data_IF_347266538914
#
_entry.id   IF_347266538914
#
_cell.length_a   1.000
_cell.length_b   1.000
_cell.length_c   1.000
_cell.angle_alpha   90.00
_cell.angle_beta   90.00
_cell.angle_gamma   90.00
#
_symmetry.space_group_name_H-M   'P 1'
#
loop_
_entity.id
_entity.type
_entity.pdbx_description
1 polymer ?
#
# COMPACT_ATOMS: atom_id res chain seq x y z
N UNK A 1 11.23 8.75 10.86
CA UNK A 1 11.85 7.58 9.38
C UNK A 1 10.31 6.21 9.73
N UNK A 2 9.60 6.12 8.75
CA UNK A 2 8.28 5.46 7.84
C UNK A 2 8.80 3.87 8.85
N UNK A 3 7.68 3.36 9.58
CA UNK A 3 8.03 2.06 10.06
C UNK A 3 8.47 1.23 9.42
N UNK A 4 7.75 0.95 8.04
CA UNK A 4 7.74 0.21 6.79
C UNK A 4 8.94 0.05 5.94
N UNK A 5 9.87 1.57 6.14
CA UNK A 5 11.11 1.64 5.61
C UNK A 5 12.01 0.31 6.45
N UNK A 6 11.84 -0.94 7.06
CA UNK A 6 12.52 -1.44 8.15
C UNK A 6 12.55 -2.79 7.29
N UNK A 7 10.94 -2.60 7.11
CA UNK A 7 10.17 -3.92 6.46
C UNK A 7 10.89 -5.00 5.31
N UNK A 8 11.76 -4.37 4.53
CA UNK A 8 12.56 -4.60 3.42
C UNK A 8 13.42 -5.59 3.43
N UNK A 9 13.37 -6.97 3.35
CA UNK A 9 14.85 -8.15 3.51
C UNK A 9 16.02 -7.38 2.94
N UNK A 10 15.89 -6.59 1.85
CA UNK A 10 17.12 -6.31 0.69
C UNK A 10 17.56 -4.99 1.13
N UNK A 11 18.47 -4.20 0.50
CA UNK A 11 19.35 -3.06 0.41
C UNK A 11 19.11 -3.16 -1.25
N UNK A 12 18.53 -3.77 -1.88
CA UNK A 12 18.90 -3.64 -3.52
C UNK A 12 18.19 -2.72 -3.57
N UNK A 13 18.41 -1.08 -3.90
CA UNK A 13 17.47 0.08 -4.29
C UNK A 13 17.46 -0.94 -5.59
N UNK A 14 16.02 -0.56 -6.31
CA UNK A 14 15.38 -0.35 -7.50
C UNK A 14 15.70 1.17 -7.76
N UNK A 15 16.74 0.52 -8.96
CA UNK A 15 17.32 1.50 -9.62
C UNK A 15 16.30 1.83 -10.85
N UNK A 16 15.62 2.50 -10.87
CA UNK A 16 14.38 2.65 -12.35
C UNK A 16 14.96 2.92 -13.45
N UNK A 17 15.25 2.27 -14.24
CA UNK A 17 16.28 3.12 -15.48
C UNK A 17 15.69 3.87 -16.36
N UNK A 18 15.91 5.05 -15.71
CA UNK A 18 15.65 6.21 -16.72
C UNK A 18 16.33 6.38 -17.97
N UNK A 19 15.67 5.75 -19.47
CA UNK A 19 16.15 6.24 -20.45
C UNK A 19 17.15 7.55 -20.52
N UNK A 20 17.92 7.60 -21.28
CA UNK A 20 19.18 8.59 -21.29
C UNK A 20 19.48 8.27 -22.82
N UNK A 21 19.46 8.96 -23.55
CA UNK A 21 19.62 9.15 -24.96
C UNK A 21 21.04 9.15 -25.20
N UNK A 22 21.72 8.46 -25.82
CA UNK A 22 23.04 8.33 -26.32
C UNK A 22 23.20 9.45 -27.25
N UNK A 23 24.43 10.21 -26.66
CA UNK A 23 24.91 11.22 -27.35
C UNK A 23 26.65 10.78 -27.03
N UNK A 24 27.66 10.53 -28.07
CA UNK A 24 29.18 10.61 -27.55
C UNK A 24 29.81 11.62 -27.55
N UNK A 25 30.57 12.13 -26.63
CA UNK A 25 31.79 12.25 -26.75
C UNK A 25 32.29 12.51 -25.05
N UNK A 26 33.98 11.56 -25.01
CA UNK A 26 34.74 11.74 -24.19
C UNK A 26 34.74 12.90 -23.67
N UNK A 27 35.38 12.92 -22.29
CA UNK A 27 36.16 13.61 -20.77
C UNK A 27 35.82 14.19 -19.41
N UNK A 28 36.20 13.69 -18.88
CA UNK A 28 36.61 14.57 -17.58
C UNK A 28 35.41 14.52 -16.59
N UNK A 29 35.81 14.28 -15.04
CA UNK A 29 35.42 14.47 -14.04
C UNK A 29 34.36 14.37 -13.15
N UNK A 30 35.05 13.05 -12.40
CA UNK A 30 34.16 12.64 -11.09
C UNK A 30 33.37 13.47 -10.34
N UNK A 31 31.97 13.64 -10.48
CA UNK A 31 31.00 14.31 -9.12
C UNK A 31 30.42 13.52 -8.03
N UNK A 32 30.74 13.62 -7.13
CA UNK A 32 29.92 13.08 -5.66
C UNK A 32 28.87 13.26 -5.54
N UNK A 33 27.83 12.75 -5.72
CA UNK A 33 26.85 13.14 -5.64
C UNK A 33 26.50 12.87 -4.25
N UNK A 34 26.49 14.19 -3.22
CA UNK A 34 26.35 13.82 -1.75
C UNK A 34 24.59 14.00 -1.49
N UNK A 35 24.05 13.10 -1.47
CA UNK A 35 22.36 12.31 -0.43
C UNK A 35 23.01 13.34 0.54
N UNK A 36 22.27 14.42 0.96
CA UNK A 36 21.70 14.85 1.89
C UNK A 36 20.58 13.59 2.90
N UNK A 37 21.59 12.84 3.26
CA UNK A 37 21.01 11.53 4.14
C UNK A 37 20.43 12.69 5.59
N UNK A 38 19.34 13.08 6.34
CA UNK A 38 19.25 14.41 7.11
C UNK A 38 19.23 13.23 8.39
N UNK A 39 20.37 13.01 8.79
CA UNK A 39 20.39 12.41 10.29
C UNK A 39 19.70 12.90 11.44
N UNK A 40 18.57 12.24 11.37
CA UNK A 40 17.55 12.82 12.91
C UNK A 40 18.23 11.82 13.89
N UNK A 41 18.31 12.17 15.02
CA UNK A 41 19.02 11.60 16.16
C UNK A 41 17.54 10.95 17.11
N UNK A 42 17.51 9.70 16.63
CA UNK A 42 16.79 8.85 17.38
C UNK A 42 17.29 7.08 17.88
N UNK A 43 18.36 7.45 17.63
CA UNK A 43 19.38 5.99 18.51
C UNK A 43 18.91 5.63 19.94
N UNK A 44 17.25 4.97 19.76
CA UNK A 44 16.71 3.89 20.60
C UNK A 44 17.97 2.66 21.37
N UNK A 45 18.47 3.21 22.36
CA UNK A 45 19.71 2.15 22.79
C UNK A 45 18.99 1.79 23.64
N UNK A 46 18.85 0.93 22.79
CA UNK A 46 17.87 -0.75 23.46
C UNK A 46 19.49 -1.35 23.70
N UNK A 47 19.53 -0.89 24.93
CA UNK A 47 20.58 -1.93 25.60
C UNK A 47 20.29 -3.40 25.74
N UNK A 48 20.42 -3.57 24.64
CA UNK A 48 20.56 -5.22 24.02
C UNK A 48 22.06 -5.42 24.23
N UNK A 49 21.96 -6.64 25.49
CA UNK A 49 23.18 -7.01 25.65
C UNK A 49 24.14 -8.08 24.64
N UNK A 50 25.05 -7.23 23.86
CA UNK A 50 25.86 -7.28 22.67
C UNK A 50 26.27 -8.44 22.97
N UNK A 51 25.80 -9.35 23.31
CA UNK A 51 26.87 -11.21 23.56
C UNK A 51 25.72 -11.93 23.91
N UNK A 52 25.21 -12.91 22.58
CA UNK A 52 24.53 -13.31 22.79
C UNK A 52 24.60 -14.67 21.29
N UNK A 53 25.56 -14.71 21.28
CA UNK A 53 25.53 -16.39 20.22
C UNK A 53 24.77 -17.53 21.13
N UNK A 54 23.49 -17.53 20.06
CA UNK A 54 22.51 -18.41 20.68
C UNK A 54 22.85 -19.76 20.75
N UNK A 55 22.62 -20.58 21.71
CA UNK A 55 23.14 -21.31 22.42
C UNK A 55 22.31 -22.75 22.36
N UNK A 56 22.65 -24.51 22.00
CA UNK A 56 21.69 -25.06 21.88
C UNK A 56 20.86 -25.61 23.42
N UNK A 57 21.61 -24.59 24.38
CA UNK A 57 21.66 -25.02 26.22
C UNK A 57 20.03 -24.52 26.16
N UNK A 58 20.16 -23.55 25.50
CA UNK A 58 18.54 -22.41 25.81
C UNK A 58 17.14 -23.12 25.28
N UNK A 59 17.45 -24.26 24.50
CA UNK A 59 16.50 -25.32 23.62
C UNK A 59 15.98 -26.46 24.67
N UNK A 60 17.06 -27.09 25.69
CA UNK A 60 17.06 -27.94 26.40
C UNK A 60 15.47 -28.02 27.40
N UNK A 61 15.27 -27.09 27.59
CA UNK A 61 13.16 -27.14 27.81
C UNK A 61 12.25 -27.69 27.53
N UNK A 62 12.76 -26.68 25.76
CA UNK A 62 11.91 -27.30 24.99
C UNK A 62 11.25 -28.50 24.87
N UNK A 63 10.04 -29.15 24.98
CA UNK A 63 9.62 -30.43 24.28
C UNK A 63 8.84 -30.05 23.32
N UNK A 64 8.99 -30.59 22.00
CA UNK A 64 8.97 -30.38 20.62
C UNK A 64 7.74 -31.26 20.35
N UNK A 65 8.01 -32.47 21.03
CA UNK A 65 6.56 -33.26 20.87
C UNK A 65 5.66 -32.88 21.71
N UNK A 66 5.94 -32.59 22.64
CA UNK A 66 4.74 -32.17 23.46
C UNK A 66 3.88 -31.03 23.08
N UNK A 67 4.72 -29.76 22.53
CA UNK A 67 4.03 -28.92 21.99
C UNK A 67 3.43 -29.09 20.88
N UNK A 68 3.83 -30.22 20.03
CA UNK A 68 2.77 -30.48 18.41
C UNK A 68 1.61 -31.21 19.34
N UNK A 69 1.72 -32.05 20.22
CA UNK A 69 1.03 -33.00 20.96
C UNK A 69 -0.43 -31.62 20.98
N UNK A 70 -0.02 -30.51 21.78
CA UNK A 70 -0.79 -29.41 22.21
C UNK A 70 -1.72 -28.99 21.39
N UNK A 71 -0.66 -29.14 20.32
CA UNK A 71 -1.20 -28.16 18.76
C UNK A 71 -2.18 -29.26 18.30
N UNK A 72 -2.07 -30.22 18.45
CA UNK A 72 -3.38 -31.40 17.81
C UNK A 72 -4.66 -31.65 18.57
N UNK A 73 -3.93 -31.51 20.40
CA UNK A 73 -5.42 -31.35 21.01
C UNK A 73 -6.37 -30.30 20.91
N UNK A 74 -5.80 -29.33 20.58
CA UNK A 74 -6.09 -27.83 20.53
C UNK A 74 -7.02 -27.80 19.01
N UNK A 75 -6.52 -28.85 18.00
CA UNK A 75 -6.87 -28.76 17.17
C UNK A 75 -6.45 -27.68 16.29
N UNK A 76 -5.54 -26.87 15.98
CA UNK A 76 -4.58 -25.70 15.54
C UNK A 76 -4.96 -25.73 14.26
N UNK A 77 -4.56 -26.71 13.45
CA UNK A 77 -4.34 -26.94 12.29
C UNK A 77 -5.68 -26.67 11.16
N UNK A 78 -7.25 -26.44 12.22
CA UNK A 78 -8.70 -26.17 12.05
C UNK A 78 -9.02 -24.97 12.17
N UNK A 79 -7.76 -24.30 12.94
CA UNK A 79 -8.24 -22.59 13.51
C UNK A 79 -8.29 -21.59 12.05
N UNK A 80 -9.44 -20.66 12.27
CA UNK A 80 -9.44 -19.66 11.16
C UNK A 80 -8.15 -19.05 11.06
N UNK A 81 -7.75 -18.59 12.40
CA UNK A 81 -6.78 -18.04 12.61
C UNK A 81 -5.53 -18.89 11.82
N UNK A 82 -4.67 -19.58 11.76
CA UNK A 82 -3.95 -20.67 10.89
C UNK A 82 -4.21 -20.52 9.44
N UNK A 83 -5.25 -20.65 9.03
CA UNK A 83 -5.93 -20.69 8.06
C UNK A 83 -5.92 -19.65 7.35
N UNK A 84 -6.28 -18.09 7.89
CA UNK A 84 -6.15 -17.05 7.41
C UNK A 84 -4.20 -16.29 7.31
N UNK A 85 -3.52 -16.92 7.89
CA UNK A 85 -2.25 -17.26 8.06
C UNK A 85 -1.45 -17.54 6.67
N UNK A 86 -1.84 -18.52 6.56
CA UNK A 86 -1.56 -19.36 5.51
C UNK A 86 -2.09 -19.29 4.33
N UNK A 87 -3.28 -18.67 4.39
CA UNK A 87 -4.45 -18.02 2.68
C UNK A 87 -4.79 -19.37 2.62
N UNK A 88 -5.00 -19.93 3.48
CA UNK A 88 -5.83 -21.18 2.56
C UNK A 88 -7.66 -21.29 2.39
N UNK A 89 -7.94 -22.50 1.19
CA UNK A 89 -9.26 -22.19 1.19
C UNK A 89 -9.51 -23.43 1.17
N UNK A 90 -11.16 -23.81 1.10
CA UNK A 90 -11.17 -25.20 1.04
C UNK A 90 -12.20 -24.48 -1.03
N UNK A 91 -11.55 -25.92 -1.54
CA UNK A 91 -12.14 -25.87 -3.15
C UNK A 91 -12.71 -27.34 -3.01
N UNK A 92 -13.34 -27.50 -4.03
CA UNK A 92 -13.64 -29.05 -4.61
C UNK A 92 -12.68 -30.37 -4.69
N UNK A 93 -11.64 -29.78 -4.68
CA UNK A 93 -10.22 -30.96 -4.75
C UNK A 93 -9.95 -30.66 -3.26
N UNK A 94 -10.09 -30.05 -2.69
CA UNK A 94 -10.01 -29.82 -0.83
C UNK A 94 -9.21 -28.84 -0.49
N UNK A 95 -8.52 -28.65 0.85
CA UNK A 95 -7.64 -27.41 1.01
C UNK A 95 -6.27 -27.44 0.31
N UNK A 96 -6.35 -25.85 0.09
CA UNK A 96 -5.33 -25.31 -0.73
C UNK A 96 -4.88 -24.30 0.02
N UNK A 97 -3.58 -24.04 0.13
CA UNK A 97 -3.03 -22.42 0.22
C UNK A 97 -3.11 -21.27 -1.12
N UNK A 98 -3.49 -20.13 -0.83
CA UNK A 98 -3.32 -19.60 -2.46
C UNK A 98 -2.01 -19.00 -2.70
N UNK A 99 -1.23 -19.03 -1.48
CA UNK A 99 0.26 -18.59 -1.99
C UNK A 99 0.76 -19.57 -2.47
N UNK A 100 1.57 -19.41 -3.73
CA UNK A 100 2.20 -20.34 -4.88
C UNK A 100 3.65 -20.31 -4.74
N UNK A 101 4.41 -19.73 -4.16
CA UNK A 101 6.13 -19.79 -3.51
C UNK A 101 6.34 -20.51 -2.45
N UNK A 102 6.79 -21.82 -3.22
CA UNK A 102 7.43 -23.20 -2.38
C UNK A 102 7.87 -22.60 -1.04
N UNK A 103 8.79 -21.53 -0.90
CA UNK A 103 9.68 -20.95 0.52
C UNK A 103 8.51 -20.31 1.36
N UNK A 104 7.44 -20.29 1.38
CA UNK A 104 6.30 -20.16 1.89
C UNK A 104 6.12 -21.05 2.65
N UNK A 105 6.00 -22.71 2.29
CA UNK A 105 5.77 -23.57 3.09
C UNK A 105 6.92 -23.80 3.79
N UNK A 106 6.58 -24.79 4.88
CA UNK A 106 8.36 -25.20 5.68
C UNK A 106 7.91 -26.86 5.91
N UNK A 107 6.45 -27.70 5.42
CA UNK A 107 6.78 -28.86 4.91
C UNK A 107 6.03 -28.86 3.53
N UNK A 108 6.87 -29.89 2.77
CA UNK A 108 6.69 -30.21 1.53
C UNK A 108 5.66 -30.14 0.81
N UNK A 109 4.49 -30.92 2.00
CA UNK A 109 2.95 -30.93 1.17
C UNK A 109 2.19 -29.54 2.11
N UNK A 110 3.03 -28.82 2.77
CA UNK A 110 2.22 -27.23 3.09
C UNK A 110 1.14 -26.87 2.97
N UNK A 111 1.48 -26.32 1.40
CA UNK A 111 0.16 -25.36 0.43
C UNK A 111 -0.68 -26.93 0.29
N UNK A 112 -0.92 -28.09 0.95
CA UNK A 112 -2.43 -28.74 0.34
C UNK A 112 -2.50 -29.49 2.02
N UNK A 113 -1.35 -29.21 3.01
CA UNK A 113 -1.88 -29.80 4.31
C UNK A 113 -1.81 -29.12 5.57
N UNK A 114 -2.59 -28.39 5.84
CA UNK A 114 -2.96 -28.08 7.04
C UNK A 114 -1.89 -27.89 8.68
N UNK A 115 -2.19 -29.31 8.77
CA UNK A 115 -1.47 -29.83 10.04
C UNK A 115 -0.03 -30.16 9.66
N UNK A 116 0.57 -30.59 8.80
CA UNK A 116 1.98 -30.53 8.42
C UNK A 116 2.56 -29.72 8.30
N UNK A 117 2.19 -28.62 7.79
CA UNK A 117 2.14 -27.42 7.63
C UNK A 117 2.72 -26.62 9.63
N UNK A 118 1.62 -26.96 10.38
CA UNK A 118 1.88 -26.61 11.96
C UNK A 118 2.57 -27.36 12.46
N UNK A 119 2.81 -28.80 12.01
CA UNK A 119 4.00 -29.39 12.76
C UNK A 119 5.05 -29.08 12.38
N UNK A 120 5.84 -29.11 10.86
CA UNK A 120 7.01 -28.30 10.20
C UNK A 120 6.81 -26.59 11.23
N UNK A 121 5.76 -26.23 10.85
CA UNK A 121 6.11 -24.73 11.34
C UNK A 121 6.34 -24.55 13.21
N UNK A 122 5.92 -25.25 13.95
CA UNK A 122 6.37 -25.68 15.20
C UNK A 122 8.17 -26.11 15.54
N UNK A 123 8.48 -27.04 14.52
CA UNK A 123 9.22 -27.73 14.81
C UNK A 123 10.49 -26.67 14.46
N UNK A 124 10.14 -26.22 13.23
CA UNK A 124 11.29 -24.55 13.05
C UNK A 124 11.36 -23.94 13.85
N UNK A 125 10.10 -23.12 14.29
CA UNK A 125 10.48 -22.00 15.74
C UNK A 125 10.99 -22.64 16.60
N UNK A 126 10.66 -23.79 17.12
CA UNK A 126 11.21 -24.33 18.68
C UNK A 126 12.43 -25.02 18.60
N UNK A 127 13.19 -25.70 17.37
CA UNK A 127 14.21 -26.13 17.43
C UNK A 127 15.44 -25.42 17.45
N UNK A 128 16.67 -25.97 18.20
CA UNK A 128 17.75 -25.18 17.81
C UNK A 128 18.19 -25.11 16.19
N UNK A 129 18.65 -23.84 15.66
CA UNK A 129 19.25 -23.81 14.61
C UNK A 129 20.59 -22.76 14.39
N UNK A 130 21.89 -23.33 13.91
CA UNK A 130 22.96 -22.50 14.44
C UNK A 130 23.29 -21.18 13.71
N UNK A 131 23.04 -21.38 12.42
CA UNK A 131 22.73 -19.91 11.32
C UNK A 131 22.03 -19.07 11.17
N UNK A 132 20.80 -19.23 11.72
CA UNK A 132 19.30 -18.36 11.07
C UNK A 132 18.37 -18.16 12.52
N UNK A 133 17.62 -17.13 12.74
CA UNK A 133 16.94 -17.16 13.76
C UNK A 133 15.71 -17.18 13.13
N UNK A 134 14.65 -18.42 13.12
CA UNK A 134 13.29 -18.63 12.65
C UNK A 134 12.16 -17.82 12.59
N UNK A 135 12.28 -16.87 13.67
CA UNK A 135 11.15 -15.72 13.98
C UNK A 135 11.62 -14.60 12.81
N UNK A 136 12.97 -14.52 12.60
CA UNK A 136 13.00 -13.41 11.21
C UNK A 136 12.35 -13.16 10.20
N UNK A 137 11.90 -14.86 10.06
CA UNK A 137 11.32 -15.42 8.49
C UNK A 137 9.66 -15.17 8.70
N UNK A 138 9.33 -15.86 10.10
CA UNK A 138 7.92 -15.93 10.66
C UNK A 138 7.35 -15.43 11.97
N UNK A 139 7.25 -13.83 12.06
CA UNK A 139 7.09 -13.27 13.25
C UNK A 139 5.56 -13.35 13.49
N UNK A 140 4.36 -13.75 12.33
CA UNK A 140 3.08 -13.84 12.80
C UNK A 140 2.93 -14.96 12.83
N UNK A 141 3.20 -16.05 12.61
CA UNK A 141 3.03 -17.99 12.84
C UNK A 141 3.82 -17.98 14.55
N UNK A 142 4.79 -16.92 14.74
CA UNK A 142 5.66 -17.36 16.05
C UNK A 142 5.02 -16.79 17.34
N UNK A 143 4.34 -15.37 17.04
CA UNK A 143 3.50 -14.41 17.74
C UNK A 143 1.90 -15.30 17.85
N UNK A 144 1.70 -16.17 17.03
CA UNK A 144 0.36 -16.85 17.40
C UNK A 144 0.61 -18.00 17.90
N UNK A 145 1.15 -18.83 17.56
CA UNK A 145 1.81 -19.90 18.26
C UNK A 145 2.44 -19.54 19.56
N UNK A 146 2.90 -19.18 20.19
CA UNK A 146 3.28 -18.37 21.37
C UNK A 146 2.08 -18.05 22.11
N UNK A 147 1.15 -17.23 21.82
CA UNK A 147 -0.21 -17.27 22.52
C UNK A 147 -0.67 -18.37 22.87
N UNK A 148 -1.11 -19.73 21.37
CA UNK A 148 -1.64 -20.81 21.46
C UNK A 148 -0.98 -21.70 22.68
N UNK A 149 0.27 -21.75 22.60
CA UNK A 149 1.07 -22.89 23.41
C UNK A 149 1.22 -22.35 24.48
N UNK A 150 1.12 -21.10 24.78
CA UNK A 150 2.02 -20.28 26.23
C UNK A 150 3.50 -20.55 26.19
N UNK A 151 4.44 -20.90 25.14
CA UNK A 151 5.67 -21.02 25.45
C UNK A 151 6.59 -20.15 24.44
N UNK A 152 7.42 -19.39 25.38
CA UNK A 152 8.50 -18.07 23.85
C UNK A 152 9.03 -19.35 23.84
N UNK A 153 9.34 -19.12 22.42
CA UNK A 153 10.82 -19.33 21.88
C UNK A 153 11.98 -18.35 22.10
N UNK A 154 13.29 -19.20 22.93
CA UNK A 154 14.38 -18.74 22.86
C UNK A 154 14.99 -17.43 22.03
N UNK A 155 14.87 -17.88 20.66
CA UNK A 155 14.98 -16.81 19.63
C UNK A 155 14.25 -15.60 19.38
N UNK A 156 13.25 -15.17 20.35
CA UNK A 156 12.65 -13.84 20.70
C UNK A 156 13.29 -12.98 21.07
N UNK A 157 14.37 -12.88 21.41
CA UNK A 157 15.12 -11.97 22.34
C UNK A 157 16.08 -11.41 21.73
N UNK A 158 16.23 -12.41 20.48
CA UNK A 158 17.26 -12.13 19.34
C UNK A 158 16.84 -11.61 18.20
N UNK A 159 15.56 -11.89 17.69
CA UNK A 159 15.07 -11.12 16.80
C UNK A 159 14.56 -9.64 17.21
N UNK A 160 15.73 -9.02 16.46
CA UNK A 160 15.80 -7.27 16.64
C UNK A 160 14.47 -6.61 15.97
N UNK A 161 14.24 -7.10 14.74
CA UNK A 161 13.00 -6.66 14.29
C UNK A 161 11.46 -7.05 14.93
N UNK A 162 11.68 -8.43 15.52
CA UNK A 162 10.13 -8.10 16.15
C UNK A 162 10.51 -7.61 17.32
N UNK A 163 11.36 -7.24 17.78
CA UNK A 163 11.37 -6.12 19.71
C UNK A 163 11.53 -5.03 19.31
N UNK A 164 11.66 -4.12 17.76
CA UNK A 164 11.69 -3.47 17.42
C UNK A 164 9.89 -2.65 17.15
N UNK A 165 8.82 -3.83 16.78
CA UNK A 165 7.87 -4.04 16.76
C UNK A 165 7.24 -3.79 18.15
N UNK A 166 7.26 -4.76 18.66
CA UNK A 166 6.50 -4.63 19.80
C UNK A 166 6.95 -3.35 20.86
N UNK A 167 7.69 -3.27 20.93
CA UNK A 167 8.31 -2.38 21.78
C UNK A 167 7.73 -0.39 21.15
N UNK A 168 7.49 -0.87 20.28
CA UNK A 168 6.45 0.26 19.20
C UNK A 168 5.63 0.63 20.43
N UNK A 169 5.26 2.15 21.01
CA UNK A 169 4.41 2.60 21.98
C UNK A 169 3.45 3.74 20.93
N UNK A 170 3.70 4.13 20.21
CA UNK A 170 2.82 5.04 19.49
C UNK A 170 1.60 4.23 18.75
N UNK A 171 0.64 5.36 18.58
CA UNK A 171 -0.64 4.62 17.98
C UNK A 171 -0.08 4.38 16.09
N UNK A 172 -0.07 3.76 15.69
CA UNK A 172 -0.19 3.31 14.32
C UNK A 172 -1.69 3.10 13.89
N UNK A 173 -1.87 3.87 12.67
CA UNK A 173 -3.17 4.09 12.20
C UNK A 173 -2.85 3.65 10.39
N UNK A 174 -3.98 2.05 10.22
CA UNK A 174 -3.86 1.57 9.31
C UNK A 174 -5.60 2.30 7.86
N UNK A 175 -5.07 2.70 7.25
CA UNK A 175 -6.56 2.74 6.30
C UNK A 175 -6.63 2.31 4.93
N UNK A 176 -7.34 2.03 4.72
CA UNK A 176 -7.91 1.12 3.01
C UNK A 176 -8.62 2.13 2.55
N UNK A 177 -7.00 2.14 1.52
CA UNK A 177 -7.54 3.48 0.44
C UNK A 177 -7.90 2.72 -1.30
N UNK A 178 -8.95 3.66 -1.91
CA UNK A 178 -9.77 2.85 -2.75
C UNK A 178 -9.52 4.32 -3.74
N UNK A 179 -8.72 4.31 -4.68
CA UNK A 179 -8.83 5.02 -5.64
C UNK A 179 -9.64 4.55 -7.04
N UNK A 180 -11.01 5.90 -7.25
CA UNK A 180 -12.14 5.33 -8.09
C UNK A 180 -11.72 5.17 -9.54
N UNK A 181 -12.77 4.27 -10.04
CA UNK A 181 -11.79 3.22 -11.22
C UNK A 181 -11.80 5.16 -12.55
N UNK A 182 -10.61 4.29 -13.54
CA UNK A 182 -10.08 4.56 -14.46
C UNK A 182 -10.58 4.12 -15.85
N UNK A 183 -11.76 4.67 -16.12
CA UNK A 183 -12.51 4.03 -17.52
C UNK A 183 -11.73 4.24 -18.82
N UNK A 184 -10.05 4.94 -19.00
CA UNK A 184 -9.52 5.31 -20.02
C UNK A 184 -8.49 4.28 -20.03
N UNK A 185 -8.73 3.09 -18.79
CA UNK A 185 -7.63 2.36 -19.29
C UNK A 185 -8.40 0.50 -18.21
N UNK A 186 -8.16 -0.03 -19.14
CA UNK A 186 -9.39 -1.33 -18.75
C UNK A 186 -8.66 -1.95 -17.60
N UNK A 187 -6.75 -2.06 -17.32
CA UNK A 187 -6.78 -2.38 -15.73
C UNK A 187 -6.88 -1.92 -14.92
N UNK A 188 -7.41 -0.14 -14.90
CA UNK A 188 -7.63 0.53 -13.35
C UNK A 188 -9.36 0.81 -13.78
N UNK A 189 -10.05 0.25 -14.65
CA UNK A 189 -11.80 0.57 -14.83
C UNK A 189 -12.34 0.61 -13.55
N UNK A 190 -11.93 -0.86 -12.70
CA UNK A 190 -12.64 -1.05 -11.62
C UNK A 190 -12.20 -0.81 -10.31
N UNK A 191 -11.22 0.28 -10.17
CA UNK A 191 -10.65 0.56 -9.15
C UNK A 191 -9.72 -0.40 -8.88
N UNK A 192 -8.84 0.00 -7.95
CA UNK A 192 -8.10 -0.81 -6.94
C UNK A 192 -7.72 -0.48 -5.43
N UNK A 193 -7.43 -1.72 -4.41
CA UNK A 193 -7.21 -1.06 -3.05
C UNK A 193 -5.59 -1.18 -2.82
N UNK A 194 -5.57 -0.15 -1.89
CA UNK A 194 -4.00 -0.77 -1.14
C UNK A 194 -3.96 -0.33 0.24
N UNK A 195 -3.43 -0.37 0.88
CA UNK A 195 -3.48 -0.08 2.68
C UNK A 195 -2.04 1.08 2.74
N UNK A 196 -2.78 2.13 3.50
CA UNK A 196 -1.57 2.95 3.88
C UNK A 196 -1.55 2.42 5.59
N UNK A 197 0.10 2.74 6.43
CA UNK A 197 0.00 2.67 7.88
C UNK A 197 0.71 3.93 8.00
N UNK A 198 0.32 4.90 8.76
CA UNK A 198 0.36 5.91 9.29
C UNK A 198 0.57 5.74 10.46
N UNK A 199 2.10 6.24 11.02
CA UNK A 199 2.35 7.41 12.51
C UNK A 199 2.41 8.27 12.66
N UNK A 200 2.64 9.01 14.27
CA UNK A 200 3.27 10.49 14.39
C UNK A 200 4.31 10.76 13.43
N UNK A 201 5.10 9.80 12.78
CA UNK A 201 6.55 10.34 12.41
C UNK A 201 6.21 10.27 10.94
N UNK A 202 5.06 10.06 10.42
CA UNK A 202 5.27 9.70 8.72
C UNK A 202 3.47 9.94 8.56
N UNK A 203 2.96 11.28 9.08
CA UNK A 203 1.16 11.41 8.64
C UNK A 203 1.22 11.82 6.88
N UNK A 204 -0.06 11.30 6.61
CA UNK A 204 -0.51 11.70 5.69
C UNK A 204 0.04 11.19 4.16
N UNK A 205 0.92 11.87 3.65
CA UNK A 205 1.49 11.56 2.42
C UNK A 205 3.07 10.78 2.73
N UNK A 206 2.88 10.89 3.51
CA UNK A 206 4.53 10.32 3.97
C UNK A 206 4.26 9.00 4.07
N UNK A 207 3.09 9.18 4.52
CA UNK A 207 2.63 7.33 5.34
C UNK A 207 4.03 6.20 3.78
N UNK A 208 3.51 4.95 4.46
CA UNK A 208 3.72 4.06 3.90
C UNK A 208 2.34 3.06 2.99
N UNK A 209 2.91 3.15 1.99
CA UNK A 209 1.34 2.30 1.23
C UNK A 209 2.22 0.69 1.13
N UNK A 210 1.30 0.05 1.17
CA UNK A 210 1.25 -1.61 1.23
C UNK A 210 0.20 -2.01 0.12
N UNK A 211 0.91 -2.24 -1.25
CA UNK A 211 -0.20 -2.72 -2.19
C UNK A 211 0.49 -4.23 -2.94
N UNK A 212 -0.63 -4.81 -3.47
CA UNK A 212 -0.24 -6.19 -3.88
C UNK A 212 -0.38 -5.71 -5.57
N UNK A 213 0.73 -6.36 -6.31
CA UNK A 213 0.72 -5.97 -7.85
C UNK A 213 1.37 -7.14 -8.47
N UNK A 214 1.42 -7.52 -9.27
CA UNK A 214 1.68 -8.48 -10.91
C UNK A 214 3.14 -7.44 -10.90
N UNK A 215 4.19 -8.47 -10.86
CA UNK A 215 5.09 -8.05 -11.72
C UNK A 215 5.70 -8.16 -13.02
N UNK A 216 5.44 -7.32 -13.95
CA UNK A 216 5.62 -7.66 -15.28
C UNK A 216 6.47 -6.78 -16.02
N UNK A 217 7.27 -7.09 -17.10
CA UNK A 217 8.13 -6.81 -17.71
C UNK A 217 7.39 -5.99 -19.31
N UNK A 218 6.02 -6.23 -19.30
CA UNK A 218 5.38 -6.45 -20.61
C UNK A 218 4.60 -5.16 -20.72
N UNK A 219 4.58 -4.38 -21.88
CA UNK A 219 3.79 -3.81 -22.35
C UNK A 219 2.05 -4.14 -22.64
N UNK A 220 1.17 -3.06 -22.16
CA UNK A 220 -0.05 -3.43 -22.26
C UNK A 220 -0.68 -3.95 -23.73
N UNK A 221 -1.18 -5.23 -23.98
CA UNK A 221 -2.00 -6.07 -25.00
C UNK A 221 -2.95 -6.93 -24.72
N UNK A 222 -2.89 -7.82 -26.08
CA UNK A 222 -4.29 -9.22 -25.89
C UNK A 222 -3.43 -10.03 -25.39
N UNK A 223 -1.60 -10.35 -25.41
CA UNK A 223 -0.87 -11.28 -24.41
C UNK A 223 -1.23 -11.19 -22.89
N UNK A 224 -1.25 -9.54 -22.70
CA UNK A 224 -0.96 -9.41 -21.55
C UNK A 224 -2.15 -9.52 -20.93
N UNK A 225 -3.25 -9.18 -21.15
CA UNK A 225 -4.77 -9.23 -20.99
C UNK A 225 -5.03 -11.14 -20.46
N UNK A 226 -4.55 -12.21 -21.86
CA UNK A 226 -4.54 -13.20 -21.71
C UNK A 226 -4.02 -13.24 -20.34
N UNK A 227 -2.87 -12.97 -19.92
CA UNK A 227 -1.84 -13.87 -19.18
C UNK A 227 -2.38 -13.14 -17.93
N UNK A 228 -3.25 -11.83 -17.80
CA UNK A 228 -3.92 -11.62 -16.65
C UNK A 228 -5.21 -12.48 -16.27
N UNK A 229 -5.20 -12.56 -17.58
CA UNK A 229 -6.59 -13.71 -17.13
C UNK A 229 -6.62 -15.00 -16.40
N UNK A 230 -5.59 -15.98 -17.01
CA UNK A 230 -5.22 -16.90 -16.36
C UNK A 230 -4.25 -17.41 -15.60
N UNK A 231 -3.70 -16.22 -14.81
CA UNK A 231 -3.41 -16.17 -13.68
C UNK A 231 -1.36 -16.41 -14.00
N UNK A 232 -0.65 -15.94 -15.22
CA UNK A 232 0.27 -16.27 -15.68
C UNK A 232 1.57 -14.94 -14.79
N UNK A 233 0.90 -14.43 -14.05
CA UNK A 233 1.78 -13.06 -13.96
C UNK A 233 1.87 -13.92 -12.06
N UNK A 234 3.10 -13.36 -11.52
CA UNK A 234 3.46 -13.66 -10.33
C UNK A 234 3.28 -12.05 -9.47
N UNK A 235 2.48 -12.23 -8.61
CA UNK A 235 2.10 -10.60 -7.65
C UNK A 235 2.77 -11.59 -6.12
N UNK A 236 3.03 -9.59 -6.16
CA UNK A 236 3.53 -9.44 -4.81
C UNK A 236 3.47 -8.27 -4.04
N UNK A 237 3.23 -8.58 -2.30
CA UNK A 237 3.08 -7.14 -1.94
C UNK A 237 4.55 -6.67 -2.17
N UNK A 238 4.06 -5.06 -1.95
CA UNK A 238 5.02 -4.19 -2.20
C UNK A 238 4.84 -2.98 -1.57
N UNK A 239 5.86 -2.55 -1.00
CA UNK A 239 5.94 -1.06 0.27
C UNK A 239 6.65 -0.16 -0.53
N UNK A 240 5.50 1.01 -0.45
CA UNK A 240 6.24 2.47 -1.01
C UNK A 240 6.10 3.68 -0.49
N UNK A 241 6.26 4.52 -0.76
CA UNK A 241 5.98 5.98 -0.01
C UNK A 241 4.64 6.44 -0.88
N UNK A 242 3.54 6.62 0.43
CA UNK A 242 2.16 7.02 -0.18
C UNK A 242 2.12 8.13 -1.25
N UNK A 243 2.63 9.13 -1.10
CA UNK A 243 3.13 9.93 -1.90
C UNK A 243 2.96 10.17 -3.55
N UNK A 244 3.85 8.78 -3.60
CA UNK A 244 4.06 8.34 -5.47
C UNK A 244 2.73 8.04 -5.76
N UNK A 245 1.66 7.15 -4.86
CA UNK A 245 1.00 6.10 -5.41
C UNK A 245 -0.45 7.74 -5.48
N UNK A 246 -0.37 8.89 -4.85
CA UNK A 246 -1.28 9.74 -4.74
C UNK A 246 -0.90 10.62 -5.90
N UNK A 247 0.17 10.54 -6.36
CA UNK A 247 1.39 11.47 -7.56
C UNK A 247 0.29 10.89 -8.79
N UNK A 248 0.71 9.20 -9.17
CA UNK A 248 0.33 8.14 -9.93
C UNK A 248 -1.44 8.98 -9.96
N UNK A 249 -2.27 8.36 -9.12
CA UNK A 249 -3.84 8.34 -9.53
C UNK A 249 -4.38 9.94 -9.37
N UNK A 250 -3.82 10.85 -8.58
CA UNK A 250 -4.70 11.79 -8.71
C UNK A 250 -4.17 12.83 -9.67
N UNK A 251 -2.72 13.22 -9.98
CA UNK A 251 -2.04 13.69 -10.76
C UNK A 251 -2.12 13.31 -12.17
N UNK A 252 -1.81 12.28 -12.05
CA UNK A 252 -1.73 11.52 -14.02
C UNK A 252 -2.86 11.03 -14.31
N UNK A 253 -3.47 9.95 -13.25
CA UNK A 253 -5.16 9.71 -13.88
C UNK A 253 -6.14 10.34 -13.22
N UNK A 254 -5.72 11.45 -13.09
CA UNK A 254 -6.89 12.13 -12.32
C UNK A 254 -8.05 11.79 -11.65
N UNK A 255 -8.03 10.80 -10.98
CA UNK A 255 -8.88 10.16 -10.01
C UNK A 255 -9.12 10.18 -8.71
N UNK A 256 -10.22 10.28 -7.80
CA UNK A 256 -10.68 10.94 -6.74
C UNK A 256 -10.30 9.53 -5.96
N UNK A 257 -9.81 9.46 -4.82
CA UNK A 257 -9.37 8.68 -3.35
C UNK A 257 -10.57 8.48 -2.32
N UNK A 258 -11.02 7.71 -1.99
CA UNK A 258 -11.74 7.23 -0.55
C UNK A 258 -10.36 6.70 0.33
N UNK A 259 -10.51 7.27 1.23
CA UNK A 259 -9.71 6.41 2.37
C UNK A 259 -10.38 5.70 3.59
N UNK A 260 -10.61 4.66 3.99
CA UNK A 260 -11.40 4.12 5.11
C UNK A 260 -10.60 4.14 6.07
N UNK A 261 -10.40 4.85 6.98
CA UNK A 261 -9.38 4.28 8.66
C UNK A 261 -10.23 3.31 9.18
N UNK A 262 -9.18 2.48 9.09
CA UNK A 262 -9.48 0.86 9.76
C UNK A 262 -9.40 1.35 11.48
N UNK A 263 -10.46 0.55 12.24
CA UNK A 263 -10.71 0.31 13.44
C UNK A 263 -9.90 -0.69 14.13
N UNK A 264 -8.79 -0.82 14.03
CA UNK A 264 -8.00 -1.62 14.53
C UNK A 264 -7.20 -1.11 15.79
N UNK A 265 -7.20 -2.06 17.06
CA UNK A 265 -6.02 -2.01 17.91
C UNK A 265 -4.93 -1.68 17.63
N UNK A 266 -3.58 -1.78 18.53
CA UNK A 266 -2.56 -1.85 18.19
C UNK A 266 -1.38 -3.18 18.45
N UNK A 267 -2.00 -4.09 18.77
CA UNK A 267 -1.83 -5.29 18.90
C UNK A 267 -2.65 -5.94 17.38
N UNK A 268 -4.11 -5.51 17.02
CA UNK A 268 -3.92 -6.03 15.87
C UNK A 268 -2.92 -5.33 14.47
N UNK A 269 -2.74 -4.02 14.56
CA UNK A 269 -1.82 -3.52 13.36
C UNK A 269 -0.45 -4.53 13.43
N UNK A 270 0.06 -4.37 15.09
CA UNK A 270 0.92 -5.42 15.23
C UNK A 270 1.15 -6.83 14.70
N UNK A 271 0.33 -7.34 14.81
CA UNK A 271 -0.04 -8.85 14.24
C UNK A 271 -0.09 -8.60 12.86
N UNK A 272 -1.01 -7.46 11.86
CA UNK A 272 -0.91 -7.28 10.73
C UNK A 272 0.55 -7.31 10.33
N UNK A 273 1.35 -6.41 10.21
CA UNK A 273 2.83 -5.51 9.96
C UNK A 273 3.53 -6.96 10.29
N UNK A 274 3.42 -8.29 11.33
CA UNK A 274 4.10 -9.08 11.77
C UNK A 274 3.56 -10.08 10.13
N UNK A 275 2.74 -10.00 9.50
CA UNK A 275 1.94 -10.82 8.75
C UNK A 275 2.58 -10.59 6.84
N UNK A 276 2.85 -9.05 7.26
CA UNK A 276 3.05 -8.21 6.05
C UNK A 276 4.45 -8.39 5.99
N UNK A 277 5.11 -8.25 6.59
CA UNK A 277 6.82 -8.99 7.17
C UNK A 277 6.86 -10.33 6.34
N UNK A 278 5.92 -11.25 6.96
CA UNK A 278 6.09 -12.91 6.33
C UNK A 278 5.78 -12.95 4.79
N UNK A 279 5.02 -12.09 4.31
CA UNK A 279 4.90 -11.78 2.69
C UNK A 279 5.72 -11.30 1.98
N UNK A 280 6.86 -10.47 2.46
CA UNK A 280 7.88 -9.94 2.06
C UNK A 280 8.68 -11.11 0.75
N UNK A 281 8.53 -10.44 -0.75
CA UNK A 281 9.30 -11.41 -1.48
C UNK A 281 8.38 -13.15 -1.62
N UNK A 282 7.27 -13.00 -1.47
CA UNK A 282 6.21 -14.44 -1.49
C UNK A 282 5.49 -14.25 -2.59
N UNK A 283 5.69 -14.64 -3.62
CA UNK A 283 4.70 -15.05 -5.07
C UNK A 283 3.52 -15.52 -4.24
N UNK A 284 2.31 -14.90 -4.81
CA UNK A 284 1.11 -15.77 -5.68
C UNK A 284 0.59 -15.41 -6.81
N UNK A 285 0.07 -16.73 -7.14
CA UNK A 285 -0.50 -16.49 -9.01
C UNK A 285 -1.20 -15.16 -9.34
N UNK A 286 -0.70 -14.28 -9.85
CA UNK A 286 -1.63 -12.92 -10.03
C UNK A 286 -2.56 -12.95 -10.78
N UNK A 287 -3.82 -13.13 -10.52
CA UNK A 287 -5.39 -13.25 -11.88
C UNK A 287 -5.86 -11.86 -11.65
N UNK A 288 -6.50 -11.49 -12.56
CA UNK A 288 -6.85 -9.74 -12.69
C UNK A 288 -8.51 -10.39 -12.39
N UNK A 289 -8.77 -11.10 -11.94
CA UNK A 289 -10.49 -11.34 -11.91
C UNK A 289 -10.65 -11.99 -10.42
N UNK A 290 -10.14 -12.31 -9.76
CA UNK A 290 -10.34 -12.58 -8.70
C UNK A 290 -9.47 -12.72 -7.67
N UNK A 291 -7.43 -13.46 -7.69
CA UNK A 291 -6.56 -13.53 -6.99
C UNK A 291 -5.75 -11.87 -7.20
N UNK A 292 -6.67 -10.77 -7.42
CA UNK A 292 -6.22 -9.52 -7.86
C UNK A 292 -5.71 -8.93 -6.03
N UNK A 293 -5.26 -7.15 -6.17
CA UNK A 293 -5.11 -6.47 -5.49
C UNK A 293 -6.00 -6.76 -4.17
N UNK A 294 -7.35 -6.53 -4.60
CA UNK A 294 -8.16 -6.17 -3.51
C UNK A 294 -8.79 -7.23 -2.84
N UNK A 295 -8.54 -8.08 -2.88
CA UNK A 295 -8.38 -9.44 -2.75
C UNK A 295 -7.44 -10.06 -1.74
N UNK A 296 -6.24 -9.85 -2.06
CA UNK A 296 -5.10 -10.21 -1.30
C UNK A 296 -5.22 -9.63 -0.46
N UNK A 297 -5.10 -8.19 -0.08
CA UNK A 297 -5.35 -7.32 1.04
C UNK A 297 -6.29 -7.60 2.17
N UNK A 298 -7.34 -8.83 1.56
CA UNK A 298 -8.31 -8.53 2.95
C UNK A 298 -7.70 -10.14 3.63
N UNK A 299 -6.50 -10.72 2.95
CA UNK A 299 -5.96 -11.63 4.29
C UNK A 299 -4.80 -10.69 4.95
N UNK A 300 -4.97 -9.67 4.87
CA UNK A 300 -3.92 -8.68 6.09
C UNK A 300 -4.64 -8.11 7.26
N UNK A 301 -6.64 -8.12 6.70
CA UNK A 301 -6.92 -7.80 8.11
C UNK A 301 -8.19 -9.13 8.51
N UNK A 302 -8.48 -9.79 7.77
CA UNK A 302 -8.65 -11.22 8.57
C UNK A 302 -7.46 -11.70 8.78
N UNK A 303 -6.92 -11.81 8.86
CA UNK A 303 -5.00 -12.35 9.94
C UNK A 303 -5.37 -11.59 11.33
N UNK A 304 -6.15 -10.44 11.13
CA UNK A 304 -6.40 -9.71 12.47
C UNK A 304 -7.79 -10.05 13.17
N UNK A 305 -8.63 -10.63 12.77
CA UNK A 305 -9.71 -10.56 12.95
C UNK A 305 -10.74 -11.74 12.10
N UNK A 306 -10.04 -13.33 12.30
CA UNK A 306 -10.21 -14.55 11.70
C UNK A 306 -11.83 -14.97 11.53
N UNK A 307 -12.50 -14.64 12.53
CA UNK A 307 -13.58 -14.51 12.30
C UNK A 307 -14.56 -13.73 11.70
N UNK A 308 -13.54 -12.94 11.11
CA UNK A 308 -14.62 -11.56 10.09
C UNK A 308 -15.10 -12.35 8.78
N UNK A 309 -13.88 -13.45 8.35
CA UNK A 309 -14.38 -14.14 7.05
C UNK A 309 -14.38 -13.22 5.50
N UNK A 310 -13.40 -11.92 5.99
CA UNK A 310 -13.15 -11.06 5.14
C UNK A 310 -13.18 -12.04 3.72
N UNK A 311 -12.62 -13.08 3.26
CA UNK A 311 -12.13 -13.68 2.36
C UNK A 311 -12.96 -14.51 1.65
N UNK A 312 -13.81 -15.18 2.43
CA UNK A 312 -14.95 -15.82 1.97
C UNK A 312 -15.98 -15.35 0.84
N UNK A 313 -16.85 -16.27 0.30
CA UNK A 313 -17.80 -15.49 -0.76
C UNK A 313 -17.65 -14.82 -2.05
N UNK A 314 -16.18 -14.97 -2.56
CA UNK A 314 -16.45 -14.17 -3.72
C UNK A 314 -16.43 -15.45 -4.52
N UNK A 315 -17.57 -15.42 -5.75
CA UNK A 315 -17.51 -16.59 -6.72
C UNK A 315 -17.52 -15.89 -7.69
N UNK A 316 -16.20 -16.46 -8.84
CA UNK A 316 -15.70 -16.01 -10.16
C UNK A 316 -15.22 -15.28 -10.27
N UNK A 317 -15.43 -13.69 -9.42
CA UNK A 317 -14.97 -12.08 -9.88
C UNK A 317 -14.77 -11.46 -8.44
N UNK A 318 -13.56 -10.89 -8.04
CA UNK A 318 -13.35 -9.94 -7.01
C UNK A 318 -13.48 -8.76 -7.83
N UNK A 319 -14.32 -7.72 -7.18
CA UNK A 319 -14.66 -6.12 -7.99
C UNK A 319 -14.06 -5.97 -6.51
N UNK A 320 -12.96 -4.40 -6.77
CA UNK A 320 -12.68 -3.81 -5.56
C UNK A 320 -13.78 -3.17 -4.37
N UNK A 321 -14.65 -2.80 -5.48
CA UNK A 321 -15.74 -2.33 -4.39
C UNK A 321 -16.59 -2.52 -3.44
N UNK A 322 -16.57 -4.27 -4.36
CA UNK A 322 -17.47 -5.44 -2.94
C UNK A 322 -16.39 -5.81 -2.05
N UNK A 323 -14.84 -5.80 -2.29
CA UNK A 323 -14.10 -5.83 -1.08
C UNK A 323 -14.50 -4.82 0.26
N UNK A 324 -14.20 -3.34 -0.57
CA UNK A 324 -14.58 -2.12 0.44
C UNK A 324 -15.96 -2.85 0.92
N UNK A 325 -17.39 -2.80 0.46
CA UNK A 325 -18.29 -3.17 1.20
C UNK A 325 -18.22 -4.21 2.26
N UNK A 326 -17.84 -5.15 1.79
CA UNK A 326 -17.64 -6.08 2.75
C UNK A 326 -16.50 -6.07 4.14
N UNK A 327 -15.58 -5.17 4.31
CA UNK A 327 -14.98 -4.04 5.19
C UNK A 327 -15.74 -3.72 5.97
N UNK A 328 -15.81 -2.54 5.52
CA UNK A 328 -17.30 -2.46 6.20
C UNK A 328 -18.61 -3.07 6.85
N UNK A 329 -19.28 -4.22 6.48
CA UNK A 329 -20.12 -4.77 7.12
C UNK A 329 -19.22 -5.52 7.85
N UNK A 330 -18.20 -6.01 8.10
CA UNK A 330 -17.12 -6.74 8.98
C UNK A 330 -16.92 -5.68 9.98
N UNK A 331 -17.59 -4.65 10.02
CA UNK A 331 -17.02 -3.17 11.32
C UNK A 331 -15.70 -3.31 11.55
N UNK A 332 -14.93 -3.20 10.26
CA UNK A 332 -12.99 -2.89 10.34
C UNK A 332 -13.38 -1.57 10.24
N UNK A 333 -14.37 -0.58 9.23
CA UNK A 333 -14.13 0.89 9.17
C UNK A 333 -14.75 1.85 10.38
N UNK A 334 -13.52 2.70 10.56
CA UNK A 334 -14.01 3.94 12.01
C UNK A 334 -14.47 5.18 10.99
N UNK A 335 -13.70 5.34 10.27
CA UNK A 335 -14.22 6.97 9.67
C UNK A 335 -13.78 6.59 8.04
N UNK A 336 -14.06 7.41 7.47
CA UNK A 336 -14.21 7.72 5.93
C UNK A 336 -13.75 9.17 5.75
N UNK A 337 -12.87 9.32 4.84
CA UNK A 337 -12.06 10.17 4.10
C UNK A 337 -12.29 11.00 2.31
N UNK A 338 -12.56 12.02 1.83
CA UNK A 338 -12.17 11.98 0.82
C UNK A 338 -11.28 12.63 -0.22
N UNK A 339 -10.05 12.39 -1.10
CA UNK A 339 -9.15 13.28 -1.45
C UNK A 339 -9.41 13.46 -3.11
N UNK A 340 -9.88 14.68 -3.12
CA UNK A 340 -10.43 15.14 -5.05
C UNK A 340 -8.99 15.11 -5.51
N UNK A 341 -9.79 14.89 -6.61
CA UNK A 341 -8.19 14.50 -8.13
C UNK A 341 -8.16 15.94 -8.44
N UNK A 342 -6.84 16.57 -8.92
CA UNK A 342 -7.27 17.66 -9.85
C UNK A 342 -7.81 17.36 -10.25
N UNK A 343 -8.54 17.01 -11.25
CA UNK A 343 -10.02 17.41 -12.25
C UNK A 343 -11.07 18.19 -11.29
N UNK A 344 -11.30 17.18 -10.17
CA UNK A 344 -12.21 17.05 -9.19
C UNK A 344 -12.07 19.13 -8.38
N UNK A 345 -10.62 19.46 -8.33
CA UNK A 345 -10.43 20.60 -7.78
C UNK A 345 -10.87 21.31 -8.91
N UNK A 346 -10.12 21.32 -10.04
CA UNK A 346 -10.34 22.47 -11.50
C UNK A 346 -11.90 22.43 -11.73
N UNK A 347 -12.60 21.29 -11.49
CA UNK A 347 -13.46 21.53 -12.25
C UNK A 347 -14.79 22.37 -11.03
N UNK A 348 -14.52 21.92 -9.53
CA UNK A 348 -14.94 22.90 -8.19
C UNK A 348 -14.39 24.42 -8.70
N UNK A 349 -13.42 24.93 -8.77
CA UNK A 349 -12.79 26.48 -9.16
C UNK A 349 -13.30 26.72 -10.09
N UNK A 350 -14.14 25.99 -11.36
CA UNK A 350 -14.23 26.67 -12.69
C UNK A 350 -15.49 27.23 -12.36
N UNK A 351 -16.65 26.02 -11.52
CA UNK A 351 -17.86 26.61 -11.18
C UNK A 351 -18.42 28.06 -10.30
N UNK A 352 -17.12 28.01 -10.23
CA UNK A 352 -17.05 29.10 -8.85
C UNK A 352 -16.52 30.63 -9.92
N UNK A 353 -16.10 30.68 -11.23
CA UNK A 353 -15.78 31.90 -11.95
C UNK A 353 -16.71 31.75 -13.09
N UNK A 354 -17.12 33.37 -12.86
CA UNK A 354 -17.83 33.67 -14.55
C UNK A 354 -16.97 33.52 -15.88
N UNK A 355 -17.45 33.40 -16.93
CA UNK A 355 -16.83 33.37 -17.88
C UNK A 355 -15.39 34.56 -18.64
N UNK A 356 -15.83 35.34 -18.34
CA UNK A 356 -14.33 36.42 -18.50
C UNK A 356 -13.22 35.78 -17.72
N UNK A 357 -13.38 35.20 -16.24
CA UNK A 357 -12.25 34.78 -15.10
C UNK A 357 -12.07 33.57 -16.08
N UNK A 358 -12.93 32.47 -16.40
CA UNK A 358 -12.07 31.21 -16.87
C UNK A 358 -11.37 31.59 -18.37
N UNK A 359 -11.75 33.09 -19.00
CA UNK A 359 -11.36 33.42 -20.09
C UNK A 359 -9.60 33.67 -19.70
N UNK A 360 -9.36 34.39 -18.78
CA UNK A 360 -8.01 34.59 -18.23
C UNK A 360 -7.38 33.22 -17.86
N UNK A 361 -7.92 32.27 -17.07
CA UNK A 361 -7.46 30.96 -16.61
C UNK A 361 -7.17 30.81 -17.89
N UNK A 362 -7.63 30.20 -19.28
CA UNK A 362 -6.72 30.10 -20.47
C UNK A 362 -6.30 30.52 -21.00
N UNK A 363 -6.28 31.32 -21.06
CA UNK A 363 -4.94 32.16 -21.39
C UNK A 363 -3.82 32.69 -21.29
N UNK A 364 -4.12 32.27 -19.75
CA UNK A 364 -2.51 32.45 -18.94
C UNK A 364 -2.13 31.10 -18.83
N UNK A 365 -2.98 29.86 -18.81
CA UNK A 365 -2.57 28.32 -19.29
C UNK A 365 -2.15 28.02 -20.66
N UNK A 366 -2.48 29.13 -21.63
CA UNK A 366 -2.07 28.75 -23.08
C UNK A 366 -0.69 29.67 -23.48
N UNK A 367 -0.17 29.82 -22.32
CA UNK A 367 1.38 31.13 -22.24
C UNK A 367 1.03 32.34 -23.06
N UNK A 368 -0.35 32.97 -23.78
CA UNK A 368 -0.88 33.98 -24.08
C UNK A 368 0.06 35.31 -23.71
N UNK A 369 0.28 35.95 -24.76
CA UNK A 369 1.52 37.15 -24.15
C UNK A 369 0.66 37.67 -23.09
N UNK A 370 1.07 38.92 -22.33
CA UNK A 370 0.52 39.56 -21.15
C UNK A 370 -0.76 39.21 -20.81
N UNK A 371 -0.84 37.73 -20.83
CA UNK A 371 -1.87 37.16 -20.36
C UNK A 371 -1.83 37.84 -18.70
N UNK A 372 -1.22 37.37 -17.48
CA UNK A 372 -0.60 38.16 -16.49
C UNK A 372 -0.98 39.74 -16.22
N UNK A 373 -0.13 40.30 -17.29
CA UNK A 373 -0.13 41.49 -17.23
C UNK A 373 -1.59 41.92 -17.10
N UNK A 374 -2.34 41.44 -17.81
CA UNK A 374 -3.52 41.82 -18.37
C UNK A 374 -4.83 41.85 -17.55
N UNK A 375 -4.35 40.68 -16.44
CA UNK A 375 -4.93 39.93 -15.38
C UNK A 375 -4.89 41.07 -14.03
N UNK A 376 -3.71 41.72 -14.18
CA UNK A 376 -3.45 42.70 -12.86
C UNK A 376 -3.52 43.84 -12.92
N UNK A 377 -3.63 44.24 -14.40
CA UNK A 377 -4.37 45.62 -14.60
C UNK A 377 -6.29 45.78 -15.08
N UNK A 378 -7.01 44.52 -14.76
CA UNK A 378 -8.47 44.30 -15.63
C UNK A 378 -9.10 45.19 -14.16
N UNK A 379 -9.98 45.25 -13.91
CA UNK A 379 -11.34 45.79 -12.91
C UNK A 379 -11.50 44.42 -12.45
N UNK A 380 -11.27 43.38 -11.80
CA UNK A 380 -11.81 42.40 -11.11
C UNK A 380 -10.97 42.50 -9.84
N UNK A 381 -11.91 42.24 -8.92
CA UNK A 381 -11.32 42.21 -7.56
C UNK A 381 -10.06 41.32 -7.22
N UNK A 382 -9.93 41.57 -5.85
CA UNK A 382 -8.51 40.90 -5.35
C UNK A 382 -8.88 39.72 -5.23
N UNK A 383 -10.15 39.16 -4.38
CA UNK A 383 -10.56 38.20 -4.66
C UNK A 383 -10.91 37.14 -6.26
N UNK A 384 -11.68 37.86 -7.01
CA UNK A 384 -11.58 37.43 -8.50
C UNK A 384 -10.15 37.23 -8.84
N UNK A 385 -9.38 38.27 -8.87
CA UNK A 385 -7.50 37.58 -9.08
C UNK A 385 -7.11 36.64 -8.46
N UNK A 386 -7.27 36.37 -7.39
CA UNK A 386 -7.16 35.09 -6.83
C UNK A 386 -7.62 33.83 -6.89
N UNK A 387 -8.83 33.96 -7.44
CA UNK A 387 -9.49 32.48 -7.73
C UNK A 387 -9.08 32.43 -8.91
N UNK A 388 -9.01 33.22 -9.80
CA UNK A 388 -8.10 33.12 -11.71
C UNK A 388 -6.84 32.55 -11.20
N UNK A 389 -6.11 32.99 -10.45
CA UNK A 389 -4.82 32.51 -9.81
C UNK A 389 -4.52 31.19 -9.19
N UNK A 390 -5.43 30.89 -8.01
CA UNK A 390 -5.64 29.61 -8.13
C UNK A 390 -5.80 28.65 -9.23
N UNK A 391 -7.15 28.87 -9.83
CA UNK A 391 -7.21 27.84 -10.70
C UNK A 391 -6.34 27.83 -12.08
N UNK A 392 -6.21 29.01 -12.39
CA UNK A 392 -4.92 28.50 -13.32
C UNK A 392 -3.38 27.93 -12.79
N UNK A 393 -2.99 27.94 -11.58
CA UNK A 393 -2.57 27.51 -11.29
C UNK A 393 -2.87 25.67 -11.10
N UNK A 394 -3.79 25.05 -10.67
CA UNK A 394 -3.98 23.83 -10.74
C UNK A 394 -4.65 23.67 -12.04
N UNK A 395 -5.11 23.80 -13.30
CA UNK A 395 -4.58 23.64 -14.30
C UNK A 395 -3.27 23.52 -15.17
N UNK A 396 -2.66 24.78 -14.68
CA UNK A 396 -1.16 24.31 -15.31
C UNK A 396 -0.67 22.95 -14.95
N UNK A 397 -0.87 22.49 -13.64
CA UNK A 397 0.02 21.39 -13.11
C UNK A 397 -0.76 20.34 -13.82
N UNK A 398 -1.96 20.41 -14.23
CA UNK A 398 -2.96 19.04 -15.03
C UNK A 398 -2.59 19.13 -16.42
N UNK A 399 -1.94 20.29 -16.91
CA UNK A 399 -1.72 20.46 -18.41
C UNK A 399 -0.38 19.76 -18.58
N UNK A 400 0.33 19.89 -17.41
CA UNK A 400 1.85 19.34 -17.34
C UNK A 400 1.69 17.72 -17.14
N UNK A 401 0.86 17.31 -16.39
CA UNK A 401 0.60 15.78 -15.94
C UNK A 401 0.50 15.04 -16.96
N UNK A 402 -0.63 15.57 -17.84
CA UNK A 402 -0.77 15.19 -19.18
C UNK A 402 -0.14 15.60 -20.60
N UNK A 403 1.44 15.96 -20.46
CA UNK A 403 2.27 16.13 -21.27
C UNK A 403 2.48 16.93 -22.19
N UNK A 404 1.52 17.94 -21.96
CA UNK A 404 0.90 19.39 -22.73
C UNK A 404 1.89 20.26 -22.72
N UNK A 405 3.38 19.99 -21.65
CA UNK A 405 4.54 21.27 -21.41
C UNK A 405 5.69 20.30 -21.19
N UNK A 406 6.61 21.02 -22.03
CA UNK A 406 8.03 20.98 -21.64
C UNK A 406 7.79 20.83 -20.10
N UNK A 407 9.16 20.65 -19.00
CA UNK A 407 9.50 20.55 -18.30
C UNK A 407 9.69 22.35 -17.81
N UNK A 408 10.17 22.75 -18.70
CA UNK A 408 10.73 23.85 -18.48
C UNK A 408 9.61 24.84 -18.92
N UNK A 409 8.80 24.99 -20.25
CA UNK A 409 7.25 25.98 -20.00
C UNK A 409 6.65 25.84 -19.08
N UNK A 410 6.31 24.48 -18.52
CA UNK A 410 5.56 24.29 -17.07
C UNK A 410 6.72 25.13 -16.14
N UNK A 411 7.77 24.80 -15.32
CA UNK A 411 8.53 25.80 -14.20
C UNK A 411 8.57 27.06 -14.79
N UNK A 412 8.54 28.03 -16.33
CA UNK A 412 8.34 28.81 -16.25
C UNK A 412 7.17 29.56 -15.62
N UNK A 413 6.40 28.90 -16.58
CA UNK A 413 4.75 29.30 -16.22
C UNK A 413 3.57 29.49 -14.64
N UNK A 414 4.11 28.04 -14.49
CA UNK A 414 3.50 28.12 -13.20
C UNK A 414 4.72 28.87 -11.74
N UNK A 415 5.79 29.15 -12.04
CA UNK A 415 6.87 30.13 -11.10
C UNK A 415 6.25 31.71 -11.10
N UNK A 416 6.00 31.80 -12.45
CA UNK A 416 5.36 33.16 -12.94
C UNK A 416 3.79 33.65 -12.17
N UNK A 417 3.14 32.80 -12.34
CA UNK A 417 1.67 32.61 -11.71
C UNK A 417 2.36 32.65 -10.37
N UNK A 418 2.66 31.79 -9.90
CA UNK A 418 2.79 31.75 -8.61
C UNK A 418 3.19 33.11 -7.23
N UNK A 419 4.33 33.87 -8.40
CA UNK A 419 5.09 35.11 -8.15
C UNK A 419 3.96 36.32 -8.10
N UNK A 420 2.95 35.93 -8.90
CA UNK A 420 2.08 36.99 -8.77
C UNK A 420 0.72 37.00 -7.74
N UNK A 421 0.76 35.83 -7.85
CA UNK A 421 -0.34 34.58 -6.57
C UNK A 421 0.06 35.35 -5.25
N UNK A 422 1.41 35.34 -4.57
CA UNK A 422 2.26 35.42 -3.76
C UNK A 422 2.20 37.04 -3.04
N UNK A 423 1.84 37.84 -4.05
CA UNK A 423 1.46 39.37 -4.16
C UNK A 423 0.21 39.88 -3.38
N UNK A 424 -0.47 38.74 -3.09
CA UNK A 424 -1.84 38.92 -2.17
C UNK A 424 -2.09 38.22 -1.13
N UNK A 425 -2.19 39.16 -0.15
CA UNK A 425 -2.13 38.69 1.13
C UNK A 425 -3.05 37.87 1.35
N UNK A 426 -4.28 37.77 0.86
CA UNK A 426 -5.85 36.68 1.63
C UNK A 426 -5.23 35.49 1.01
N UNK A 427 -5.33 33.97 1.54
CA UNK A 427 -5.74 33.05 1.30
C UNK A 427 -7.23 32.00 1.20
N UNK A 428 -7.67 32.18 -0.10
CA UNK A 428 -8.81 31.45 -0.44
C UNK A 428 -8.74 29.89 0.23
N UNK A 429 -9.79 29.57 0.74
CA UNK A 429 -10.01 27.90 1.05
C UNK A 429 -10.96 27.56 -0.32
N UNK A 430 -11.01 26.47 -0.75
CA UNK A 430 -11.84 25.49 -1.56
C UNK A 430 -12.30 24.25 -0.69
N UNK A 431 -13.51 24.62 -0.47
CA UNK A 431 -13.89 23.17 0.57
C UNK A 431 -14.49 22.42 -0.49
N UNK A 432 -14.14 21.51 -1.05
CA UNK A 432 -14.77 20.50 -2.37
C UNK A 432 -15.54 19.67 -1.72
N UNK A 433 -17.14 19.47 -1.60
CA UNK A 433 -18.30 18.75 -1.49
C UNK A 433 -18.02 17.56 -1.73
N UNK A 434 -18.00 16.34 -0.71
CA UNK A 434 -17.85 14.95 -0.98
C UNK A 434 -18.73 14.32 -1.78
N UNK A 435 -18.38 14.00 -3.09
CA UNK A 435 -19.59 13.17 -3.90
C UNK A 435 -19.62 11.92 -3.48
N UNK A 436 -20.93 11.34 -3.67
CA UNK A 436 -21.89 10.17 -3.24
C UNK A 436 -20.75 8.95 -2.86
N UNK A 437 -20.78 8.22 -1.70
CA UNK A 437 -19.40 7.09 -1.40
C UNK A 437 -19.27 6.29 -2.81
N UNK A 438 -18.41 5.54 -2.85
CA UNK A 438 -18.56 4.53 -4.21
C UNK A 438 -19.04 3.24 -3.92
N UNK A 439 -19.38 2.58 -2.54
CA UNK A 439 -20.01 2.10 -1.91
C UNK A 439 -21.10 1.90 -1.79
N UNK A 440 -21.86 3.24 -1.79
CA UNK A 440 -23.58 3.29 -1.60
C UNK A 440 -23.41 2.79 -3.47
N UNK A 441 -22.99 3.02 -4.59
CA UNK A 441 -23.58 2.86 -5.53
C UNK A 441 -24.54 1.45 -5.74
N UNK A 442 -24.87 1.49 -7.01
CA UNK A 442 -25.67 -0.18 -6.88
C UNK A 442 -24.75 -1.21 -6.94
N UNK A 443 -25.42 -2.50 -6.72
CA UNK A 443 -24.74 -3.58 -6.07
C UNK A 443 -23.81 -4.14 -7.78
N UNK A 444 -22.70 -5.11 -7.67
CA UNK A 444 -22.36 -5.72 -8.72
C UNK A 444 -23.44 -7.02 -9.43
N UNK A 445 -24.30 -6.87 -10.49
CA UNK A 445 -24.67 -7.97 -11.09
C UNK A 445 -23.55 -9.73 -10.98
N UNK A 446 -24.35 -9.94 -10.15
CA UNK A 446 -23.69 -11.36 -9.87
C UNK A 446 -25.10 -12.18 -10.41
N UNK A 447 -24.34 -13.10 -11.36
CA UNK A 447 -25.65 -14.10 -12.06
C UNK A 447 -25.31 -15.12 -10.81
N UNK A 448 -26.38 -14.86 -9.82
CA UNK A 448 -26.40 -16.38 -9.13
C UNK A 448 -27.29 -17.50 -10.17
N UNK A 449 -26.79 -18.52 -10.27
CA UNK A 449 -27.66 -19.80 -9.87
C UNK A 449 -28.23 -20.16 -9.21
N UNK A 450 -29.69 -20.22 -9.05
CA UNK A 450 -30.28 -20.56 -7.94
C UNK A 450 -30.49 -22.07 -7.63
#
# INVERSE_FOLDING_TARGET
>A
MSLLSYIRHSKEIFIVPFFILLIPFTAISSYDYAYAQQKYPYETIIDISSSTTISKDLFQSINIDQLISIAHTKNLCNTAQWWALLHYKKNIFGIKSLVDDPKFFLAPDGKYNPQSELDATIRYLYSYHEKENPIDRFMARYEWLKKELQTPSPYEVFCKKYQEIVSFKDTIKVNLVFPTGYINSPASMFGHTLLTVQSQYNPGLLSSAINYAANTNETFGPLFAFRGIFGFYKGYFSIMPYYMKVQEYSDLESRDIWEYTLNLNQEEVRFMLFHIWELDNVYSDYYFFDENCSFNLLYLMEVTRPDSHLTNNFFFWVIPIDTIRKVINAGFVESTSFRPSRTTTINHMVLQLNPDQIKFVKSIANHENKALTNLLNSSFTETQKIQILDCASEFIQYRYANKEYTQKEYQDLFINVLKIRSSFPQTLSYTIPNPPRPETGHYSSHIRLQ
#
